data_IF_993982358226
#
_entry.id   IF_993982358226
#
_cell.length_a   1.000
_cell.length_b   1.000
_cell.length_c   1.000
_cell.angle_alpha   90.00
_cell.angle_beta   90.00
_cell.angle_gamma   90.00
#
_symmetry.space_group_name_H-M   'P 1'
#
loop_
_entity.id
_entity.type
_entity.pdbx_description
1 polymer ?
#
# COMPACT_ATOMS: atom_id res chain seq x y z
N UNK A 1 62.49 -38.59 -15.14
CA UNK A 1 63.32 -39.45 -14.27
C UNK A 1 63.50 -38.99 -13.02
N UNK A 2 62.74 -39.21 -11.99
CA UNK A 2 63.00 -38.89 -10.87
C UNK A 2 64.41 -38.65 -9.82
N UNK A 3 64.64 -37.22 -9.16
CA UNK A 3 65.19 -37.52 -8.40
C UNK A 3 65.78 -36.24 -7.48
N UNK A 4 65.00 -36.04 -5.80
CA UNK A 4 65.31 -35.46 -4.57
C UNK A 4 66.53 -34.06 -4.75
N UNK A 5 66.34 -33.04 -3.92
CA UNK A 5 66.22 -32.56 -2.73
C UNK A 5 65.31 -31.86 -1.83
N UNK A 6 65.37 -32.28 -0.80
CA UNK A 6 64.04 -31.45 0.29
C UNK A 6 65.39 -31.05 1.31
N UNK A 7 65.34 -29.74 1.18
CA UNK A 7 65.28 -29.26 2.74
C UNK A 7 65.06 -28.02 3.61
N UNK A 8 64.49 -28.78 4.23
CA UNK A 8 63.76 -27.87 5.70
C UNK A 8 64.84 -27.01 6.33
N UNK A 9 64.75 -25.79 6.62
CA UNK A 9 65.12 -25.12 7.74
C UNK A 9 64.09 -24.30 8.48
N UNK A 10 63.95 -24.69 9.29
CA UNK A 10 63.48 -23.88 10.90
C UNK A 10 64.25 -22.30 11.06
N UNK A 11 63.84 -21.64 11.35
CA UNK A 11 63.97 -20.20 12.85
C UNK A 11 63.59 -19.86 12.67
N UNK A 12 63.10 -19.29 13.50
CA UNK A 12 62.93 -19.34 15.00
C UNK A 12 62.82 -17.94 15.82
N UNK A 13 61.94 -17.46 16.56
CA UNK A 13 61.80 -16.53 17.47
C UNK A 13 62.90 -15.29 17.83
N UNK A 14 62.29 -13.81 17.48
CA UNK A 14 62.51 -13.14 18.91
C UNK A 14 61.60 -11.99 19.11
N UNK A 15 60.99 -11.94 19.66
CA UNK A 15 60.52 -11.32 20.55
C UNK A 15 60.62 -9.58 21.43
N UNK A 16 59.77 -8.88 20.84
CA UNK A 16 59.85 -7.55 21.60
C UNK A 16 58.42 -6.75 21.74
N UNK A 17 57.76 -7.00 23.23
CA UNK A 17 57.14 -6.50 23.77
C UNK A 17 57.15 -4.90 24.23
N UNK A 18 56.47 -4.01 24.16
CA UNK A 18 56.28 -3.12 24.38
C UNK A 18 54.53 -2.68 24.92
N UNK A 19 54.13 -2.71 26.10
CA UNK A 19 52.80 -2.00 26.63
C UNK A 19 52.86 -0.78 26.52
N UNK A 20 51.30 -0.60 26.22
CA UNK A 20 50.75 0.85 27.71
C UNK A 20 49.27 0.39 27.81
N UNK A 21 49.17 -0.23 28.51
CA UNK A 21 47.61 0.25 29.50
C UNK A 21 46.86 1.29 28.77
N UNK A 22 45.47 1.08 28.41
CA UNK A 22 44.50 1.05 29.63
C UNK A 22 43.49 1.36 29.10
N UNK A 23 42.20 1.76 28.89
CA UNK A 23 40.98 0.98 30.20
C UNK A 23 40.38 0.29 29.74
N UNK A 24 39.78 -0.97 30.72
CA UNK A 24 38.77 -1.63 30.50
C UNK A 24 37.32 -1.09 30.32
N UNK A 25 36.40 -1.58 29.59
CA UNK A 25 35.37 -2.39 30.25
C UNK A 25 34.43 -2.99 29.36
N UNK A 26 34.90 -4.13 29.12
CA UNK A 26 33.47 -5.35 29.60
C UNK A 26 32.15 -5.52 27.58
N UNK A 27 32.88 -6.86 27.66
CA UNK A 27 31.77 -7.61 27.46
C UNK A 27 30.16 -8.13 27.35
N UNK A 28 29.75 -7.78 27.16
CA UNK A 28 28.32 -8.06 27.60
C UNK A 28 27.09 -7.99 26.43
N UNK A 29 26.85 -8.93 25.76
CA UNK A 29 25.41 -9.29 24.69
C UNK A 29 25.03 -10.21 25.58
N UNK A 30 23.36 -10.26 25.45
CA UNK A 30 22.46 -9.54 24.59
C UNK A 30 21.43 -9.11 25.25
N UNK A 31 20.38 -8.61 24.30
CA UNK A 31 18.87 -8.36 23.88
C UNK A 31 17.91 -8.39 25.44
N UNK A 32 17.12 -7.04 25.69
CA UNK A 32 16.15 -6.92 26.77
C UNK A 32 15.14 -5.98 26.13
N UNK A 33 14.33 -6.55 24.67
CA UNK A 33 13.78 -5.22 24.25
C UNK A 33 12.77 -5.62 25.14
N UNK A 34 11.74 -4.69 25.86
CA UNK A 34 10.08 -5.08 27.23
C UNK A 34 9.56 -4.66 25.93
N UNK A 35 8.12 -5.36 25.12
CA UNK A 35 6.95 -4.63 24.60
C UNK A 35 6.49 -4.56 26.09
N UNK A 36 6.00 -3.75 25.89
CA UNK A 36 4.80 -3.36 27.03
C UNK A 36 3.78 -3.32 25.88
N UNK A 37 3.11 -4.22 26.08
CA UNK A 37 1.25 -3.61 25.42
C UNK A 37 0.77 -3.07 26.60
N UNK A 38 -0.32 -2.65 25.61
CA UNK A 38 -1.83 -2.07 26.54
C UNK A 38 -1.86 -1.36 28.01
N UNK A 39 -1.75 0.21 28.10
CA UNK A 39 -2.59 0.93 28.92
C UNK A 39 -3.27 2.16 28.67
N UNK A 40 -4.72 1.55 28.11
CA UNK A 40 -5.93 2.54 28.18
C UNK A 40 -5.67 3.89 28.51
N UNK A 41 -5.64 5.27 28.47
CA UNK A 41 -5.85 6.21 29.03
C UNK A 41 -7.03 7.07 29.32
N UNK A 42 -8.10 6.56 30.19
CA UNK A 42 -8.71 7.40 30.42
C UNK A 42 -8.44 8.34 31.15
N UNK A 43 -8.51 9.62 31.06
CA UNK A 43 -8.41 11.35 31.67
C UNK A 43 -9.66 12.05 31.61
N UNK A 44 -10.67 11.77 32.45
CA UNK A 44 -11.75 12.59 33.12
C UNK A 44 -11.18 13.84 33.30
N UNK A 45 -11.73 14.89 33.22
CA UNK A 45 -12.59 16.18 33.69
C UNK A 45 -11.59 16.75 34.69
N UNK A 46 -11.03 18.52 34.23
CA UNK A 46 -11.79 19.07 35.18
C UNK A 46 -12.45 20.39 34.39
N UNK A 47 -13.60 21.19 34.66
CA UNK A 47 -14.38 22.24 34.45
C UNK A 47 -14.06 23.32 34.79
N UNK A 48 -14.32 24.27 33.34
CA UNK A 48 -14.54 25.72 33.99
C UNK A 48 -15.81 25.86 33.05
N UNK A 49 -16.82 26.71 33.47
CA UNK A 49 -18.39 26.75 32.91
C UNK A 49 -17.80 27.93 32.43
N UNK A 50 -18.17 28.33 30.69
CA UNK A 50 -19.07 29.55 30.73
C UNK A 50 -20.24 29.40 29.89
N UNK A 51 -20.76 30.31 29.65
CA UNK A 51 -22.50 30.11 29.39
C UNK A 51 -22.87 30.47 28.30
N UNK A 52 -23.75 29.81 27.40
CA UNK A 52 -24.65 30.47 26.12
C UNK A 52 -25.35 29.20 25.58
N UNK A 53 -26.59 29.09 25.40
CA UNK A 53 -27.46 28.88 24.19
C UNK A 53 -27.59 27.77 23.28
N UNK A 54 -27.94 26.69 23.73
CA UNK A 54 -29.22 25.68 22.62
C UNK A 54 -28.66 25.33 21.00
N UNK A 55 -28.76 24.39 20.94
CA UNK A 55 -29.32 23.92 19.88
C UNK A 55 -29.34 22.74 19.46
N UNK A 56 -30.41 21.75 19.93
CA UNK A 56 -30.37 20.38 20.09
C UNK A 56 -30.55 20.14 17.99
N UNK A 57 -29.52 19.35 17.54
CA UNK A 57 -29.18 18.82 16.80
C UNK A 57 -29.20 17.27 16.60
N UNK A 58 -30.32 16.69 16.65
CA UNK A 58 -29.99 15.50 16.41
C UNK A 58 -28.83 14.46 15.71
N UNK A 59 -27.70 14.04 16.42
CA UNK A 59 -26.75 12.71 15.83
C UNK A 59 -27.72 11.77 15.08
N UNK A 60 -28.57 12.10 13.88
CA UNK A 60 -29.00 10.74 12.96
C UNK A 60 -28.01 10.67 12.28
N UNK A 61 -26.76 9.45 12.42
CA UNK A 61 -25.73 8.81 11.89
C UNK A 61 -26.98 8.06 10.90
N UNK A 62 -26.00 7.70 9.29
CA UNK A 62 -27.18 7.28 8.62
C UNK A 62 -26.83 5.88 8.68
N UNK A 63 -27.21 5.58 9.63
CA UNK A 63 -27.61 3.62 9.82
C UNK A 63 -27.66 2.84 8.85
N UNK A 64 -26.10 1.53 8.28
CA UNK A 64 -26.94 0.57 7.17
C UNK A 64 -28.30 0.95 7.62
N UNK A 65 -29.03 1.42 6.69
CA UNK A 65 -30.59 0.97 6.64
C UNK A 65 -30.93 -0.09 5.97
N UNK A 66 -30.91 -1.53 6.86
CA UNK A 66 -30.96 -3.17 6.54
C UNK A 66 -33.05 -2.51 5.75
N UNK A 67 -33.15 -1.85 5.17
CA UNK A 67 -34.63 -1.31 4.45
C UNK A 67 -34.53 -2.09 3.44
N UNK A 68 -35.91 -3.18 3.68
CA UNK A 68 -36.69 -4.01 3.21
C UNK A 68 -37.09 -3.40 1.64
N UNK A 69 -36.89 -2.77 1.18
CA UNK A 69 -36.88 -2.12 0.14
C UNK A 69 -36.02 -1.79 -1.12
N UNK A 70 -34.74 -2.00 -0.25
CA UNK A 70 -33.55 -1.67 -1.58
C UNK A 70 -33.33 -3.55 -2.33
N UNK A 71 -33.91 -3.20 -3.22
CA UNK A 71 -34.51 -4.31 -4.59
C UNK A 71 -33.20 -4.82 -4.65
N UNK A 72 -31.98 -6.10 -4.23
CA UNK A 72 -30.80 -6.08 -4.47
C UNK A 72 -29.40 -5.10 -4.41
N UNK A 73 -29.71 -4.02 -4.01
CA UNK A 73 -28.80 -2.72 -4.01
C UNK A 73 -28.16 -2.96 -2.26
N UNK A 74 -26.66 -3.26 -2.58
CA UNK A 74 -26.25 -3.12 -0.97
C UNK A 74 -25.15 -1.67 -0.62
N UNK A 75 -25.09 -0.93 0.40
CA UNK A 75 -24.86 0.17 0.54
C UNK A 75 -23.57 0.51 1.21
N UNK A 76 -22.32 0.23 1.09
CA UNK A 76 -21.72 0.46 2.36
C UNK A 76 -21.35 1.78 2.35
N UNK A 77 -21.47 2.53 3.58
CA UNK A 77 -21.31 3.64 3.95
C UNK A 77 -20.10 4.19 4.60
N UNK A 78 -20.14 5.47 5.23
CA UNK A 78 -18.79 5.75 5.58
C UNK A 78 -18.73 5.60 6.87
N UNK A 79 -19.23 5.32 7.85
CA UNK A 79 -19.21 3.87 8.73
C UNK A 79 -18.25 3.53 8.43
N UNK A 80 -18.84 2.15 7.36
CA UNK A 80 -17.61 1.07 6.94
C UNK A 80 -16.45 1.51 6.36
N UNK A 81 -16.23 2.94 5.52
CA UNK A 81 -15.17 2.90 5.20
C UNK A 81 -14.62 4.10 5.87
N UNK A 82 -14.47 4.19 7.06
CA UNK A 82 -13.87 4.73 8.14
C UNK A 82 -12.69 4.89 8.57
N UNK A 83 -11.63 3.63 8.00
CA UNK A 83 -10.46 3.14 8.08
C UNK A 83 -10.04 2.99 6.56
N UNK A 84 -8.95 4.02 6.27
CA UNK A 84 -8.47 4.20 4.67
C UNK A 84 -7.15 3.81 5.17
N UNK A 85 -6.74 2.64 6.17
CA UNK A 85 -5.65 1.69 6.24
C UNK A 85 -5.64 0.52 5.63
N UNK A 86 -4.56 -0.23 4.99
CA UNK A 86 -4.52 -1.26 3.95
C UNK A 86 -5.15 -2.57 4.73
N UNK A 87 -5.52 -2.77 6.25
CA UNK A 87 -5.83 -3.43 6.71
C UNK A 87 -7.71 -3.17 6.90
N UNK A 88 -7.79 -2.02 7.05
CA UNK A 88 -9.06 -1.40 6.60
C UNK A 88 -10.25 -1.69 5.14
N UNK A 89 -9.27 -1.11 4.76
CA UNK A 89 -9.80 -1.26 3.08
C UNK A 89 -9.71 -2.75 2.42
N UNK A 90 -8.98 -3.73 3.47
CA UNK A 90 -9.06 -4.94 2.81
C UNK A 90 -10.41 -5.92 3.57
N UNK A 91 -10.35 -5.46 4.82
CA UNK A 91 -11.97 -5.42 5.17
C UNK A 91 -12.98 -5.43 4.29
N UNK A 92 -13.16 -4.15 3.86
CA UNK A 92 -14.27 -3.20 2.90
C UNK A 92 -14.08 -4.34 1.93
N UNK A 93 -13.09 -4.68 0.95
CA UNK A 93 -13.44 -5.43 -0.14
C UNK A 93 -13.57 -6.71 0.26
N UNK A 94 -13.55 -7.14 1.54
CA UNK A 94 -14.02 -9.00 1.64
C UNK A 94 -15.53 -8.64 2.24
N UNK A 95 -16.27 -7.36 2.76
CA UNK A 95 -17.66 -7.51 2.93
C UNK A 95 -18.31 -7.42 1.23
N UNK A 96 -17.53 -6.69 0.67
CA UNK A 96 -17.93 -6.18 -0.75
C UNK A 96 -18.07 -7.37 -1.68
N UNK A 97 -16.98 -8.33 -1.61
CA UNK A 97 -16.72 -9.66 -1.73
C UNK A 97 -18.03 -10.69 -1.68
N UNK A 98 -18.01 -10.46 -0.35
CA UNK A 98 -19.17 -11.46 0.04
C UNK A 98 -20.43 -11.08 -0.71
N UNK A 99 -20.88 -10.17 -0.72
CA UNK A 99 -22.17 -9.53 -1.14
C UNK A 99 -22.09 -9.43 -2.81
N UNK A 100 -21.28 -9.04 -3.26
CA UNK A 100 -21.41 -9.06 -4.78
C UNK A 100 -21.72 -10.60 -5.32
N UNK A 101 -21.63 -11.59 -4.42
CA UNK A 101 -21.34 -12.85 -5.27
C UNK A 101 -22.52 -13.50 -4.51
N UNK A 102 -24.07 -12.54 -4.18
CA UNK A 102 -25.09 -13.10 -3.50
C UNK A 102 -26.21 -12.83 -4.84
N UNK A 103 -26.53 -13.94 -5.30
CA UNK A 103 -27.78 -13.61 -7.07
C UNK A 103 -28.69 -12.58 -6.54
N UNK A 104 -28.30 -12.51 -5.01
CA UNK A 104 -30.25 -11.22 -5.02
C UNK A 104 -29.20 -9.84 -5.16
N UNK A 105 -28.09 -9.57 -4.97
CA UNK A 105 -27.65 -8.58 -5.20
C UNK A 105 -27.33 -7.90 -6.89
N UNK A 106 -28.28 -7.21 -6.89
CA UNK A 106 -27.91 -6.12 -8.55
C UNK A 106 -27.02 -5.17 -8.67
N UNK A 107 -26.37 -5.14 -7.49
CA UNK A 107 -25.18 -4.24 -7.44
C UNK A 107 -24.88 -3.31 -5.92
N UNK A 108 -23.65 -3.02 -5.67
CA UNK A 108 -23.00 -2.41 -4.74
C UNK A 108 -23.37 -1.02 -4.88
N UNK A 109 -23.45 0.01 -4.21
CA UNK A 109 -22.69 1.73 -4.02
C UNK A 109 -21.65 1.63 -2.83
N UNK A 110 -20.58 2.46 -2.51
CA UNK A 110 -19.54 2.24 -1.78
C UNK A 110 -19.88 4.02 -2.00
N UNK A 111 -20.04 4.77 -0.73
CA UNK A 111 -19.91 6.08 0.02
C UNK A 111 -18.37 6.16 0.13
N UNK A 112 -17.10 6.65 -0.03
CA UNK A 112 -15.68 7.10 -0.24
C UNK A 112 -15.48 8.96 0.43
N UNK A 113 -14.57 8.99 1.26
CA UNK A 113 -14.21 10.41 1.30
C UNK A 113 -12.99 10.71 -0.36
N UNK A 114 -13.52 12.17 -0.27
CA UNK A 114 -12.79 12.26 -1.37
C UNK A 114 -11.56 12.23 -1.72
N UNK A 115 -10.67 13.06 -0.97
CA UNK A 115 -9.13 12.75 -0.86
C UNK A 115 -8.89 10.93 -0.52
N UNK A 116 -9.71 10.11 -0.31
CA UNK A 116 -9.08 8.88 -0.86
C UNK A 116 -9.82 7.98 -1.66
N UNK A 117 -10.95 8.75 -2.55
CA UNK A 117 -11.41 7.95 -3.52
C UNK A 117 -10.71 7.13 -4.49
N UNK A 118 -9.77 7.44 -4.78
CA UNK A 118 -8.68 7.38 -6.11
C UNK A 118 -8.04 6.28 -6.05
N UNK A 119 -7.75 5.96 -4.52
CA UNK A 119 -6.85 4.68 -3.65
C UNK A 119 -8.01 3.50 -3.24
N UNK A 120 -9.20 4.00 -2.99
CA UNK A 120 -10.15 2.87 -2.47
C UNK A 120 -10.40 2.34 -4.03
N UNK A 121 -10.27 3.38 -5.07
CA UNK A 121 -10.90 2.53 -6.51
C UNK A 121 -9.80 1.69 -6.96
N UNK A 122 -8.73 2.38 -6.84
CA UNK A 122 -7.46 1.21 -7.54
C UNK A 122 -7.46 -0.09 -6.24
N UNK A 123 -8.02 0.10 -5.23
CA UNK A 123 -7.47 -1.02 -4.76
C UNK A 123 -8.78 -2.14 -5.07
N UNK A 124 -9.91 -1.55 -5.16
CA UNK A 124 -11.26 -2.35 -5.42
C UNK A 124 -11.04 -3.01 -6.88
N UNK A 125 -10.30 -2.38 -7.75
CA UNK A 125 -10.18 -2.55 -9.00
C UNK A 125 -9.69 -3.99 -9.03
N UNK A 126 -8.29 -3.45 -8.38
CA UNK A 126 -7.60 -5.26 -8.13
C UNK A 126 -8.21 -6.35 -7.50
N UNK A 127 -9.23 -5.89 -6.76
CA UNK A 127 -9.58 -7.40 -5.66
C UNK A 127 -11.10 -7.90 -6.15
N UNK A 128 -11.86 -6.66 -6.57
CA UNK A 128 -12.99 -6.73 -6.57
C UNK A 128 -13.78 -7.43 -7.63
N UNK A 129 -14.54 -8.50 -8.84
CA UNK A 129 -14.80 -9.03 -10.51
C UNK A 129 -15.90 -7.94 -10.25
N UNK A 130 -15.70 -7.16 -11.63
CA UNK A 130 -16.75 -6.27 -12.43
C UNK A 130 -18.03 -7.01 -12.46
N UNK A 131 -18.31 -8.11 -12.12
CA UNK A 131 -19.48 -8.70 -12.44
C UNK A 131 -21.05 -7.97 -12.69
N UNK A 132 -20.92 -7.22 -11.19
CA UNK A 132 -22.03 -6.51 -11.47
C UNK A 132 -21.36 -4.95 -11.24
N UNK A 133 -22.44 -4.34 -11.07
CA UNK A 133 -22.32 -2.47 -10.78
C UNK A 133 -22.15 -1.97 -9.13
N UNK A 134 -20.77 -2.01 -9.06
CA UNK A 134 -20.41 -1.36 -8.22
C UNK A 134 -20.11 -0.06 -8.02
N UNK A 135 -20.85 1.09 -7.80
CA UNK A 135 -20.41 2.28 -7.81
C UNK A 135 -19.79 2.86 -6.56
N UNK A 136 -18.74 3.90 -6.99
CA UNK A 136 -18.30 4.54 -5.66
C UNK A 136 -18.36 5.77 -6.32
N UNK A 137 -19.29 6.25 -5.00
CA UNK A 137 -19.44 8.36 -5.20
C UNK A 137 -18.78 8.52 -3.62
N UNK A 138 -18.60 9.97 -3.47
CA UNK A 138 -17.90 10.82 -2.72
C UNK A 138 -19.38 11.54 -1.46
N UNK A 139 -18.71 11.37 -0.43
CA UNK A 139 -19.26 11.69 0.34
C UNK A 139 -19.63 13.11 0.61
N UNK A 140 -20.66 13.63 0.44
CA UNK A 140 -21.00 14.74 0.17
C UNK A 140 -21.44 15.65 1.40
N UNK A 141 -21.16 14.89 2.52
CA UNK A 141 -21.37 15.93 4.09
C UNK A 141 -22.92 16.81 4.04
N UNK A 142 -24.08 16.23 3.17
CA UNK A 142 -25.10 16.56 2.94
C UNK A 142 -25.75 15.58 2.80
N UNK A 143 -26.85 15.13 3.75
CA UNK A 143 -27.63 14.12 3.82
C UNK A 143 -28.82 14.24 2.80
N UNK A 144 -29.11 15.11 2.25
CA UNK A 144 -30.15 15.21 1.78
C UNK A 144 -29.39 15.11 -0.18
N UNK A 145 -28.52 15.91 -0.15
CA UNK A 145 -27.59 15.50 -1.28
C UNK A 145 -27.38 14.47 -1.36
N UNK A 146 -26.75 13.47 -0.40
CA UNK A 146 -26.43 12.61 -0.74
C UNK A 146 -27.46 11.13 -1.03
N UNK A 147 -28.44 11.73 -0.11
CA UNK A 147 -29.65 10.32 -0.45
C UNK A 147 -30.54 10.92 -1.98
N UNK A 148 -30.12 11.94 -2.68
CA UNK A 148 -30.41 12.58 -3.69
C UNK A 148 -29.73 11.85 -5.05
N UNK A 149 -28.23 11.99 -4.31
CA UNK A 149 -27.26 11.10 -5.53
C UNK A 149 -27.37 9.53 -5.75
N UNK A 150 -27.84 8.98 -4.10
CA UNK A 150 -28.14 7.44 -3.96
C UNK A 150 -29.31 7.21 -4.92
N UNK A 151 -30.06 8.10 -4.79
CA UNK A 151 -31.29 7.39 -5.48
C UNK A 151 -30.89 7.74 -6.93
N UNK A 152 -30.27 8.13 -7.39
CA UNK A 152 -29.79 8.18 -8.89
C UNK A 152 -29.37 7.30 -9.40
N UNK A 153 -28.26 7.00 -8.56
CA UNK A 153 -27.44 5.76 -8.99
C UNK A 153 -28.32 4.06 -8.36
N UNK A 154 -29.15 3.97 -7.73
CA UNK A 154 -30.15 3.27 -7.41
C UNK A 154 -30.72 3.12 -9.00
N UNK A 155 -31.59 3.72 -9.28
CA UNK A 155 -32.14 4.03 -10.64
C UNK A 155 -30.99 3.32 -11.99
N UNK A 156 -30.09 4.06 -11.76
CA UNK A 156 -29.59 3.66 -13.18
C UNK A 156 -28.87 1.67 -12.59
N UNK A 157 -28.33 1.22 -11.66
CA UNK A 157 -28.23 0.03 -11.14
C UNK A 157 -29.73 -0.65 -11.98
N UNK A 158 -30.93 -0.60 -11.40
CA UNK A 158 -32.04 -1.14 -11.97
C UNK A 158 -32.33 -1.14 -13.17
N UNK A 159 -32.08 -0.10 -13.89
CA UNK A 159 -32.04 0.22 -15.56
C UNK A 159 -33.06 0.98 -15.77
N UNK A 160 -33.40 1.95 -14.72
CA UNK A 160 -34.44 2.83 -14.68
C UNK A 160 -33.94 4.48 -15.44
N UNK A 161 -32.28 4.39 -15.21
CA UNK A 161 -31.73 5.83 -15.98
C UNK A 161 -30.99 5.26 -17.19
N UNK A 162 -30.74 6.12 -18.02
CA UNK A 162 -29.92 5.38 -18.96
C UNK A 162 -28.40 6.17 -18.91
N UNK A 163 -28.29 7.18 -18.39
CA UNK A 163 -26.84 7.26 -17.73
C UNK A 163 -26.24 7.85 -15.98
N UNK A 164 -25.30 7.14 -16.04
CA UNK A 164 -24.78 7.71 -13.98
C UNK A 164 -24.46 9.44 -13.77
N UNK A 165 -25.03 9.44 -12.77
CA UNK A 165 -24.49 11.01 -12.43
C UNK A 165 -23.07 10.62 -12.25
N UNK A 166 -22.36 12.13 -12.98
CA UNK A 166 -21.05 12.85 -13.42
C UNK A 166 -19.83 12.47 -12.30
N UNK A 167 -20.05 12.56 -11.42
CA UNK A 167 -19.32 12.03 -10.02
C UNK A 167 -18.87 10.81 -9.73
N UNK A 168 -19.71 9.56 -9.90
CA UNK A 168 -19.57 8.74 -10.01
C UNK A 168 -18.96 7.92 -10.80
N UNK A 169 -17.78 6.97 -10.18
CA UNK A 169 -17.10 6.29 -10.38
C UNK A 169 -18.13 4.57 -10.64
N UNK A 170 -17.90 3.57 -11.67
CA UNK A 170 -17.95 2.42 -11.94
C UNK A 170 -16.59 1.39 -11.78
N UNK A 171 -16.78 0.89 -10.19
CA UNK A 171 -15.82 -0.40 -10.77
C UNK A 171 -15.05 -1.21 -12.07
N UNK A 172 -13.99 -0.71 -12.72
CA UNK A 172 -13.30 -1.89 -13.82
C UNK A 172 -11.92 -2.18 -13.24
N UNK A 173 -11.78 -3.60 -13.86
CA UNK A 173 -10.84 -3.95 -13.37
C UNK A 173 -9.87 -3.75 -14.40
N UNK A 174 -8.83 -3.45 -13.60
CA UNK A 174 -7.07 -2.71 -14.76
C UNK A 174 -6.37 -3.85 -14.78
N UNK A 175 -6.74 -4.88 -14.37
CA UNK A 175 -5.47 -6.52 -14.13
C UNK A 175 -6.89 -7.46 -14.36
N UNK A 176 -5.99 -9.20 -14.04
CA UNK A 176 -6.30 -9.64 -13.23
C UNK A 176 -7.00 -9.26 -11.83
N UNK A 177 -7.48 -9.73 -11.52
CA UNK A 177 -8.24 -9.98 -10.24
C UNK A 177 -7.22 -10.78 -8.62
N UNK A 178 -6.85 -9.91 -8.11
CA UNK A 178 -6.09 -10.58 -6.63
C UNK A 178 -7.37 -11.09 -6.07
N UNK A 179 -6.67 -12.52 -5.49
CA UNK A 179 -7.94 -13.12 -4.42
C UNK A 179 -7.78 -12.52 -3.09
N UNK A 180 -8.49 -11.96 -2.53
CA UNK A 180 -8.07 -11.94 -0.81
C UNK A 180 -8.72 -12.26 0.18
N UNK A 181 -9.74 -13.15 -0.07
CA UNK A 181 -10.60 -13.77 0.36
C UNK A 181 -9.82 -14.43 2.05
N UNK A 182 -8.49 -14.92 1.62
CA UNK A 182 -7.94 -16.32 2.80
C UNK A 182 -6.73 -14.93 3.08
N UNK A 183 -6.55 -13.82 2.73
CA UNK A 183 -5.65 -12.64 2.81
C UNK A 183 -5.69 -12.31 4.76
N UNK A 184 -4.57 -12.36 5.58
CA UNK A 184 -4.92 -11.63 6.81
C UNK A 184 -4.43 -10.19 6.63
N UNK A 185 -2.93 -10.43 6.17
CA UNK A 185 -1.84 -8.73 5.97
C UNK A 185 -1.88 -9.05 4.73
N UNK A 186 -1.25 -7.93 4.39
CA UNK A 186 -0.72 -7.64 2.80
C UNK A 186 0.71 -7.43 3.36
N UNK A 187 1.57 -7.84 2.39
CA UNK A 187 2.83 -7.66 2.34
C UNK A 187 3.14 -5.46 2.45
N UNK A 188 4.26 -5.50 3.38
CA UNK A 188 4.41 -3.91 3.24
C UNK A 188 4.97 -3.25 2.27
N UNK A 189 4.98 -2.27 1.36
CA UNK A 189 5.42 -1.86 0.56
C UNK A 189 5.36 0.06 0.47
N UNK A 190 6.78 0.35 0.47
CA UNK A 190 7.49 1.83 1.04
C UNK A 190 7.23 2.14 0.04
N UNK A 191 7.28 3.86 -0.16
CA UNK A 191 7.54 4.70 -0.79
C UNK A 191 8.45 5.93 -0.84
N UNK A 192 9.65 5.92 -1.60
CA UNK A 192 10.78 6.87 -1.38
C UNK A 192 10.80 7.82 -2.26
N UNK A 193 10.81 9.07 -1.95
CA UNK A 193 11.56 10.17 -2.74
C UNK A 193 12.76 10.53 -2.85
N UNK A 194 13.19 10.21 -3.90
CA UNK A 194 14.48 10.58 -4.39
C UNK A 194 15.04 12.05 -4.85
N UNK A 195 14.95 12.55 -4.08
CA UNK A 195 15.64 14.36 -4.02
C UNK A 195 16.83 14.49 -4.15
N UNK A 196 17.46 15.65 -4.16
CA UNK A 196 19.06 15.80 -3.77
C UNK A 196 18.53 16.55 -2.33
N UNK A 197 19.87 15.69 -2.13
CA UNK A 197 19.63 15.78 -0.28
C UNK A 197 18.72 14.98 0.43
N UNK A 198 18.07 13.72 -0.17
CA UNK A 198 17.28 12.67 -0.12
C UNK A 198 17.72 12.07 1.60
N UNK A 199 17.25 11.49 2.34
CA UNK A 199 18.07 11.14 3.63
C UNK A 199 18.27 9.47 3.08
N UNK A 200 19.35 9.55 2.73
CA UNK A 200 20.05 8.01 2.25
C UNK A 200 19.89 6.39 3.52
N UNK A 201 20.09 7.89 4.77
CA UNK A 201 20.02 6.64 6.24
C UNK A 201 18.52 5.57 5.97
N UNK A 202 17.81 6.87 5.95
CA UNK A 202 15.93 6.43 5.85
C UNK A 202 16.05 5.46 4.66
N UNK A 203 16.26 5.79 3.42
CA UNK A 203 16.08 4.44 2.03
C UNK A 203 16.64 3.06 2.99
N UNK A 204 17.97 3.36 3.00
CA UNK A 204 18.88 1.93 3.44
C UNK A 204 18.20 1.03 4.61
N UNK A 205 17.78 1.73 5.54
CA UNK A 205 16.78 1.15 6.58
C UNK A 205 15.33 0.48 5.90
N UNK A 206 14.97 1.92 5.79
CA UNK A 206 13.34 0.65 4.79
C UNK A 206 13.53 0.04 3.87
N UNK A 207 14.77 -0.32 2.61
CA UNK A 207 14.65 -1.32 1.61
C UNK A 207 14.97 -2.37 2.42
N UNK A 208 15.61 -2.78 3.74
CA UNK A 208 15.58 -3.96 4.18
C UNK A 208 14.43 -4.44 5.32
N UNK A 209 13.36 -3.98 5.63
CA UNK A 209 12.59 -3.84 6.58
C UNK A 209 10.90 -4.16 5.46
N UNK A 210 10.96 -3.26 4.79
CA UNK A 210 9.82 -3.43 3.67
C UNK A 210 10.01 -4.86 2.65
N UNK A 211 8.84 -5.37 2.27
CA UNK A 211 8.83 -6.22 1.20
C UNK A 211 8.57 -5.43 -0.09
N UNK A 212 8.74 -4.65 -0.25
CA UNK A 212 9.04 -3.77 -1.29
C UNK A 212 9.51 -2.56 -1.34
N UNK A 213 9.78 -1.88 -2.37
CA UNK A 213 9.99 -0.01 -2.27
C UNK A 213 9.57 0.52 -3.68
N UNK A 214 8.95 1.50 -3.45
CA UNK A 214 8.59 2.42 -4.84
C UNK A 214 9.77 3.86 -4.76
N UNK A 215 10.66 3.45 -5.35
CA UNK A 215 11.02 4.75 -5.49
C UNK A 215 10.56 6.02 -6.67
N UNK A 216 10.30 6.97 -6.21
CA UNK A 216 9.85 8.24 -7.15
C UNK A 216 11.17 9.31 -7.23
N UNK A 217 11.51 9.37 -8.90
CA UNK A 217 12.96 9.81 -8.42
C UNK A 217 12.57 11.09 -9.26
N UNK A 218 13.13 12.41 -8.36
CA UNK A 218 12.64 14.08 -8.48
C UNK A 218 12.72 14.34 -10.01
N UNK A 219 12.99 13.55 -11.43
CA UNK A 219 12.90 13.63 -12.31
C UNK A 219 11.77 12.47 -13.38
N UNK A 220 11.02 13.62 -14.39
CA UNK A 220 10.73 12.37 -15.24
C UNK A 220 11.01 11.30 -16.13
N UNK A 221 12.47 11.44 -16.11
CA UNK A 221 13.50 10.50 -16.83
C UNK A 221 13.61 9.46 -16.54
N UNK A 222 13.46 8.95 -14.71
CA UNK A 222 13.48 7.63 -13.75
C UNK A 222 15.13 7.54 -13.58
N UNK A 223 15.65 9.23 -14.08
CA UNK A 223 16.90 9.10 -13.36
C UNK A 223 16.97 9.71 -11.96
N UNK A 224 17.97 8.37 -11.17
CA UNK A 224 18.12 8.34 -9.27
C UNK A 224 19.36 8.68 -9.25
N UNK A 225 19.81 9.40 -8.21
CA UNK A 225 20.87 9.51 -7.45
C UNK A 225 22.08 8.43 -7.77
N UNK A 226 23.11 8.24 -7.51
CA UNK A 226 24.45 7.65 -7.66
C UNK A 226 24.03 6.62 -6.22
N UNK A 227 23.67 7.20 -5.19
CA UNK A 227 23.39 7.18 -3.96
C UNK A 227 22.80 5.63 -3.59
N UNK A 228 21.01 6.45 -4.39
CA UNK A 228 20.06 5.47 -4.00
C UNK A 228 20.34 4.02 -5.33
N UNK A 229 20.79 4.42 -6.23
CA UNK A 229 21.30 3.08 -7.31
C UNK A 229 22.37 2.44 -6.33
N UNK A 230 23.66 2.99 -5.78
CA UNK A 230 24.08 2.07 -5.19
C UNK A 230 23.16 0.95 -3.90
N UNK A 231 22.45 1.47 -3.05
CA UNK A 231 21.68 1.11 -2.12
C UNK A 231 20.52 0.07 -2.56
N UNK A 232 19.83 0.50 -4.00
CA UNK A 232 18.96 -0.32 -4.47
C UNK A 232 19.82 -1.55 -5.59
N UNK A 233 21.00 -1.62 -5.96
CA UNK A 233 21.73 -2.39 -6.66
C UNK A 233 22.51 -3.41 -5.71
N UNK A 234 22.34 -3.34 -4.14
CA UNK A 234 22.65 -4.33 -3.65
C UNK A 234 22.04 -6.23 -3.55
N UNK A 235 22.85 -7.04 -2.84
CA UNK A 235 22.13 -8.52 -3.21
C UNK A 235 20.93 -8.52 -1.96
N UNK A 236 20.50 -9.38 -2.20
CA UNK A 236 19.45 -9.57 -1.11
C UNK A 236 18.19 -8.11 -1.10
N UNK A 237 18.28 -7.40 -1.30
CA UNK A 237 17.11 -6.51 -1.29
C UNK A 237 15.51 -7.01 -1.55
N UNK A 238 14.39 -5.80 -0.94
CA UNK A 238 13.13 -6.20 -1.53
C UNK A 238 13.06 -5.76 -2.90
N UNK A 239 12.29 -6.06 -3.74
CA UNK A 239 11.69 -5.66 -4.72
C UNK A 239 11.67 -4.31 -4.84
N UNK A 240 12.13 -3.62 -5.98
CA UNK A 240 12.14 -1.94 -6.22
C UNK A 240 11.64 -2.06 -7.76
N UNK A 241 10.54 -1.03 -7.52
CA UNK A 241 9.60 -0.29 -8.64
C UNK A 241 10.22 1.06 -8.77
N UNK A 242 10.53 1.81 -9.84
CA UNK A 242 11.16 3.38 -9.89
C UNK A 242 9.91 3.32 -10.94
N UNK A 243 9.24 4.95 -10.72
CA UNK A 243 8.05 5.28 -11.32
C UNK A 243 9.07 6.11 -12.66
N UNK A 244 8.31 6.38 -13.59
CA UNK A 244 8.79 7.26 -14.24
C UNK A 244 7.75 7.49 -15.44
N UNK A 245 7.59 8.23 -16.42
CA UNK A 245 6.70 8.90 -17.68
C UNK A 245 6.76 7.94 -18.62
N UNK A 246 5.71 7.70 -19.39
CA UNK A 246 5.35 6.11 -20.58
C UNK A 246 6.36 6.22 -21.44
N UNK A 247 6.79 7.84 -22.14
CA UNK A 247 8.07 7.34 -22.74
C UNK A 247 9.22 7.17 -22.66
N UNK A 248 9.53 7.32 -20.93
CA UNK A 248 10.81 6.60 -20.70
C UNK A 248 10.53 5.20 -20.24
N UNK A 249 10.28 4.62 -19.97
CA UNK A 249 8.94 3.13 -19.63
C UNK A 249 9.59 2.58 -21.00
N UNK A 250 8.93 2.81 -21.96
CA UNK A 250 9.41 2.38 -23.51
C UNK A 250 10.73 2.04 -23.84
N UNK A 251 11.77 2.96 -23.19
CA UNK A 251 12.87 3.13 -23.55
C UNK A 251 13.68 1.78 -22.13
N UNK A 252 13.27 2.42 -21.16
CA UNK A 252 13.93 1.33 -20.02
C UNK A 252 13.32 0.06 -20.27
N UNK A 253 11.98 -0.69 -20.92
CA UNK A 253 11.86 -2.03 -20.95
C UNK A 253 12.51 -2.50 -21.81
N UNK A 254 13.20 -1.91 -22.71
CA UNK A 254 14.02 -2.60 -23.90
C UNK A 254 15.61 -2.32 -23.22
N UNK A 255 16.05 -1.71 -22.41
CA UNK A 255 17.52 -1.94 -22.06
C UNK A 255 18.21 -3.06 -21.21
N UNK A 256 17.07 -3.96 -20.69
CA UNK A 256 17.39 -5.28 -19.57
C UNK A 256 17.31 -4.89 -18.33
N UNK A 257 16.21 -4.92 -17.69
CA UNK A 257 16.47 -4.16 -16.24
C UNK A 257 17.46 -5.25 -15.89
N UNK A 258 17.95 -4.91 -14.68
CA UNK A 258 18.56 -5.46 -13.59
C UNK A 258 17.65 -6.75 -12.68
N UNK A 259 17.78 -7.27 -12.26
CA UNK A 259 17.45 -8.54 -11.58
C UNK A 259 16.39 -8.11 -10.59
N UNK A 260 15.73 -7.80 -9.97
CA UNK A 260 14.38 -6.97 -9.10
C UNK A 260 14.34 -5.98 -9.07
N UNK A 261 14.99 -5.07 -10.02
CA UNK A 261 14.94 -3.55 -10.55
C UNK A 261 13.43 -3.32 -11.30
N UNK A 262 12.40 -2.58 -11.31
CA UNK A 262 11.23 -2.63 -12.34
C UNK A 262 10.54 -1.40 -12.56
N UNK A 263 10.48 -0.92 -13.53
CA UNK A 263 10.03 0.35 -14.17
C UNK A 263 8.38 0.19 -14.68
N UNK A 264 7.90 1.59 -13.89
CA UNK A 264 6.54 1.79 -14.38
C UNK A 264 5.78 3.32 -14.62
N UNK A 265 4.90 3.13 -14.89
CA UNK A 265 4.44 4.91 -15.38
C UNK A 265 3.22 5.18 -14.99
N UNK A 266 2.84 4.06 -13.58
CA UNK A 266 1.71 4.39 -12.74
C UNK A 266 2.11 5.21 -11.94
N UNK A 267 1.19 5.87 -11.14
CA UNK A 267 1.37 6.80 -10.16
C UNK A 267 1.80 5.94 -8.60
N UNK A 268 2.71 6.69 -8.16
CA UNK A 268 3.21 5.90 -7.08
C UNK A 268 2.40 5.13 -5.89
N UNK A 269 0.94 5.28 -5.39
CA UNK A 269 0.18 4.61 -4.78
C UNK A 269 -0.40 3.94 -5.52
N UNK A 270 -0.78 3.83 -6.89
CA UNK A 270 -0.74 2.58 -7.81
C UNK A 270 0.09 1.56 -7.87
N UNK A 271 1.41 2.14 -8.27
CA UNK A 271 2.64 1.06 -8.03
C UNK A 271 2.90 0.61 -6.80
N UNK A 272 2.72 1.17 -5.41
CA UNK A 272 2.73 0.80 -4.44
C UNK A 272 1.76 -0.51 -4.08
N UNK A 273 0.59 -0.23 -4.22
CA UNK A 273 -0.56 -1.06 -4.52
C UNK A 273 -0.50 -2.83 -5.27
N UNK A 274 -0.06 -2.17 -6.72
CA UNK A 274 0.15 -3.42 -7.12
C UNK A 274 1.35 -3.87 -6.90
N UNK A 275 2.27 -3.54 -6.86
CA UNK A 275 3.76 -4.29 -5.82
C UNK A 275 3.09 -5.48 -4.75
N UNK A 276 2.32 -4.67 -3.87
CA UNK A 276 2.03 -5.26 -2.66
C UNK A 276 1.19 -6.66 -3.10
N UNK A 277 0.19 -6.41 -3.84
CA UNK A 277 -0.91 -7.53 -4.37
C UNK A 277 0.23 -8.99 -4.87
N UNK A 278 0.96 -8.33 -5.94
CA UNK A 278 1.83 -8.90 -6.38
C UNK A 278 3.03 -9.72 -5.58
N UNK A 279 3.11 -9.26 -4.52
CA UNK A 279 4.15 -9.86 -3.69
C UNK A 279 3.30 -11.00 -2.54
N UNK A 280 2.30 -10.42 -2.43
CA UNK A 280 1.18 -11.10 -1.65
C UNK A 280 0.70 -12.41 -2.54
N UNK A 281 0.83 -12.57 -3.65
CA UNK A 281 0.51 -13.58 -5.42
C UNK A 281 1.81 -14.34 -4.84
N UNK A 282 3.14 -14.25 -4.26
CA UNK A 282 4.27 -14.59 -4.28
C UNK A 282 4.89 -14.78 -6.12
N UNK A 283 4.02 -14.17 -6.64
CA UNK A 283 4.83 -13.39 -8.15
C UNK A 283 6.26 -13.59 -8.69
N UNK A 284 6.63 -13.96 -9.64
CA UNK A 284 8.02 -14.21 -10.14
C UNK A 284 8.38 -12.79 -10.44
N UNK A 285 9.61 -12.72 -11.25
CA UNK A 285 10.14 -11.13 -11.79
C UNK A 285 9.36 -10.80 -12.93
N UNK A 286 9.10 -11.49 -13.82
CA UNK A 286 8.52 -11.96 -15.05
C UNK A 286 7.11 -11.28 -14.91
N UNK A 287 6.22 -12.09 -14.51
CA UNK A 287 4.95 -11.91 -13.64
C UNK A 287 4.97 -10.12 -13.37
N UNK A 288 6.06 -9.88 -12.16
CA UNK A 288 6.11 -8.41 -11.43
C UNK A 288 6.04 -7.07 -12.70
N UNK A 289 6.75 -7.54 -13.82
CA UNK A 289 7.64 -6.50 -14.74
C UNK A 289 6.21 -6.33 -15.66
N UNK A 290 5.67 -7.88 -16.05
CA UNK A 290 4.80 -7.53 -17.59
C UNK A 290 3.37 -7.18 -16.31
N UNK A 291 2.79 -7.40 -15.44
CA UNK A 291 2.05 -6.21 -14.44
C UNK A 291 2.02 -5.10 -14.49
N UNK A 292 3.52 -4.11 -14.04
CA UNK A 292 3.94 -2.93 -13.97
C UNK A 292 3.70 -2.33 -15.36
N UNK A 293 4.15 -3.10 -16.45
CA UNK A 293 4.22 -2.39 -17.65
C UNK A 293 2.52 -2.18 -18.48
N UNK A 294 1.44 -3.38 -17.73
CA UNK A 294 0.00 -3.17 -18.66
C UNK A 294 -0.58 -2.58 -18.14
N UNK A 295 -0.72 -2.48 -16.91
CA UNK A 295 -1.95 -1.60 -16.26
C UNK A 295 -2.15 -0.22 -16.99
N UNK A 296 -2.84 -0.04 -17.45
CA UNK A 296 -3.60 0.89 -17.98
C UNK A 296 -5.04 1.24 -17.59
#
# INVERSE_FOLDING_TARGET
>A
MINKKFCITMSGFVIASLMLTGCSSMFGNPMKYVISQDETRQEQTESQNDTGNNDTSSDEQILSEEDNENHGIYILGTDKMSDYSVSGMLKAVKEINENIDDDKTKGIILIGEEQYIDYISYFISLTVEDKKPLIIIKNLNDDTKQAALISQVKSYINGEAESLPQDCMVNKNVSDVFDVSSVKTLPDVDIFYDYIGANMDELSKKIYISNGMVIIPSTAGADISSETYEIISQKNIAPVVITCSKDVLDTKIKDNSADNIYYTDLEPYKSRLMLMFLLNKNSDSDSIKNALIKAD
#
